data_IF_604735793603
#
_entry.id   IF_604735793603
#
_cell.length_a   1.000
_cell.length_b   1.000
_cell.length_c   1.000
_cell.angle_alpha   90.00
_cell.angle_beta   90.00
_cell.angle_gamma   90.00
#
_symmetry.space_group_name_H-M   'P 1'
#
loop_
_entity.id
_entity.type
_entity.pdbx_description
1 polymer ?
#
# COMPACT_ATOMS: atom_id res chain seq x y z
N UNK A 1 -4.05 -10.20 9.60
CA UNK A 1 -5.60 -10.05 10.02
C UNK A 1 -5.42 -8.90 11.45
N UNK A 2 -3.95 -9.64 12.49
CA UNK A 2 -4.05 -9.22 13.91
C UNK A 2 -2.88 -8.14 14.44
N UNK A 3 -2.56 -7.52 12.83
CA UNK A 3 -0.62 -6.97 13.21
C UNK A 3 0.42 -7.54 13.33
N UNK A 4 0.20 -8.84 13.32
CA UNK A 4 1.42 -9.59 13.43
C UNK A 4 2.19 -9.23 12.04
N UNK A 5 3.56 -9.16 11.81
CA UNK A 5 4.57 -8.63 10.35
C UNK A 5 4.89 -9.74 10.87
N UNK A 6 5.46 -11.29 9.30
CA UNK A 6 5.95 -11.98 9.85
C UNK A 6 7.00 -11.59 8.91
N UNK A 7 7.50 -11.28 8.26
CA UNK A 7 8.68 -10.32 7.10
C UNK A 7 8.18 -9.15 6.66
N UNK A 8 9.48 -8.30 7.02
CA UNK A 8 9.52 -7.00 6.88
C UNK A 8 11.23 -7.17 6.28
N UNK A 9 11.65 -6.93 4.38
CA UNK A 9 12.78 -6.99 3.84
C UNK A 9 12.54 -5.81 2.96
N UNK A 10 14.35 -5.12 2.35
CA UNK A 10 14.59 -4.43 1.37
C UNK A 10 15.59 -4.98 1.25
N UNK A 11 16.08 -4.20 -0.29
CA UNK A 11 17.02 -4.93 -1.25
C UNK A 11 17.99 -3.98 -0.33
N UNK A 12 18.21 -2.93 0.24
CA UNK A 12 19.35 -2.44 0.92
C UNK A 12 19.46 -3.37 2.50
N UNK A 13 20.21 -4.21 2.36
CA UNK A 13 20.50 -4.63 4.05
C UNK A 13 21.72 -4.37 4.27
N UNK A 14 22.03 -4.78 6.06
CA UNK A 14 23.42 -4.58 6.37
C UNK A 14 23.70 -5.26 7.48
N UNK A 15 25.34 -5.89 7.32
CA UNK A 15 24.96 -7.16 8.76
C UNK A 15 25.30 -6.84 9.76
N UNK A 16 23.60 -7.03 10.99
CA UNK A 16 24.08 -6.88 11.99
C UNK A 16 25.41 -6.76 13.31
N UNK A 17 25.79 -7.56 13.09
CA UNK A 17 27.35 -8.18 13.88
C UNK A 17 28.56 -6.90 13.42
N UNK A 18 27.86 -6.56 12.24
CA UNK A 18 28.67 -5.34 11.61
C UNK A 18 28.79 -4.52 11.09
N UNK A 19 28.05 -3.68 11.67
CA UNK A 19 27.25 -2.96 10.79
C UNK A 19 28.31 -1.52 10.95
N UNK A 20 28.91 -1.32 10.96
CA UNK A 20 29.77 -0.45 10.56
C UNK A 20 31.10 -0.53 9.22
N UNK A 21 30.89 -2.14 9.27
CA UNK A 21 31.80 -2.33 8.06
C UNK A 21 31.95 -2.18 6.52
N UNK A 22 32.61 -1.19 5.91
CA UNK A 22 32.59 -0.59 4.84
C UNK A 22 31.99 -1.32 3.68
N UNK A 23 31.90 -2.66 3.63
CA UNK A 23 31.47 -4.01 2.90
C UNK A 23 29.65 -3.72 3.08
N UNK A 24 29.07 -3.73 3.63
CA UNK A 24 27.73 -3.02 3.51
C UNK A 24 27.10 -1.43 2.83
N UNK A 25 28.17 -0.69 2.67
CA UNK A 25 28.02 0.27 1.71
C UNK A 25 28.43 -0.08 0.19
N UNK A 26 29.00 -1.05 -0.02
CA UNK A 26 29.16 -1.74 -1.20
C UNK A 26 27.99 -2.12 -2.27
N UNK A 27 27.01 -2.32 -1.30
CA UNK A 27 25.34 -2.41 -1.81
C UNK A 27 24.51 -1.50 -2.66
N UNK A 28 25.77 -0.02 -2.27
CA UNK A 28 24.53 0.88 -3.02
C UNK A 28 25.74 1.59 -3.16
N UNK A 29 27.07 1.94 -3.36
CA UNK A 29 28.55 2.61 -3.76
C UNK A 29 29.31 1.29 -4.19
N UNK A 30 30.13 2.42 -5.06
CA UNK A 30 31.39 1.49 -6.18
C UNK A 30 32.23 1.36 -4.71
N UNK A 31 33.64 0.38 -4.98
CA UNK A 31 34.60 0.45 -3.90
C UNK A 31 35.52 2.10 -4.00
N UNK A 32 35.91 2.26 -5.42
CA UNK A 32 36.46 3.48 -5.59
C UNK A 32 35.72 4.63 -4.84
N UNK A 33 34.07 4.90 -4.94
CA UNK A 33 33.22 5.92 -4.29
C UNK A 33 33.56 5.72 -2.59
N UNK A 34 33.83 4.35 -2.13
CA UNK A 34 33.53 4.17 -0.77
C UNK A 34 35.23 4.67 -0.22
N UNK A 35 36.20 4.11 -0.72
CA UNK A 35 37.33 4.58 -0.77
C UNK A 35 37.74 6.16 -0.58
N UNK A 36 36.91 7.03 -1.25
CA UNK A 36 37.09 8.37 -1.37
C UNK A 36 36.18 9.24 -0.31
N UNK A 37 35.10 8.19 0.40
CA UNK A 37 34.71 9.35 1.62
C UNK A 37 35.39 9.52 2.77
N UNK A 38 35.21 10.32 3.45
CA UNK A 38 35.37 10.86 4.36
C UNK A 38 34.68 10.09 5.35
N UNK A 39 35.14 9.82 6.64
CA UNK A 39 34.23 9.01 8.40
C UNK A 39 33.11 10.23 8.25
N UNK A 40 32.75 11.48 7.71
CA UNK A 40 31.55 12.19 8.15
C UNK A 40 30.64 11.50 7.06
N UNK A 41 31.34 11.57 5.69
CA UNK A 41 30.08 11.14 4.44
C UNK A 41 29.98 9.35 4.50
N UNK A 42 30.77 8.32 5.14
CA UNK A 42 30.87 7.07 5.35
C UNK A 42 29.32 7.29 6.62
N UNK A 43 30.05 7.93 7.71
CA UNK A 43 28.81 8.14 8.74
C UNK A 43 27.16 8.41 8.12
N UNK A 44 27.07 9.34 7.13
CA UNK A 44 25.65 9.47 6.26
C UNK A 44 25.25 8.50 5.80
N UNK A 45 26.49 7.66 4.99
CA UNK A 45 26.00 6.38 4.25
C UNK A 45 25.50 5.34 5.06
N UNK A 46 26.50 5.01 6.01
CA UNK A 46 25.57 4.17 6.94
C UNK A 46 24.33 4.57 7.49
N UNK A 47 23.66 5.53 7.95
CA UNK A 47 22.81 6.39 8.56
C UNK A 47 21.28 6.09 7.31
N UNK A 48 21.82 6.21 6.36
CA UNK A 48 21.01 5.74 5.17
C UNK A 48 20.59 4.58 4.90
N UNK A 49 21.98 3.63 5.28
CA UNK A 49 21.60 2.15 5.02
C UNK A 49 21.35 1.53 6.20
N UNK A 50 21.10 1.85 7.82
CA UNK A 50 20.52 1.41 8.76
C UNK A 50 19.01 1.71 8.83
N UNK A 51 18.31 2.92 8.33
CA UNK A 51 17.10 3.44 7.96
C UNK A 51 16.31 1.64 7.63
N UNK A 52 15.29 1.71 7.96
CA UNK A 52 14.22 0.77 7.26
C UNK A 52 13.25 1.18 6.71
N UNK A 53 13.20 1.15 5.47
CA UNK A 53 12.42 2.56 4.21
C UNK A 53 10.94 1.96 4.77
N UNK A 54 11.07 1.19 5.08
CA UNK A 54 9.01 0.65 4.71
C UNK A 54 8.76 1.37 5.84
N UNK A 55 9.13 1.63 7.05
CA UNK A 55 8.66 2.37 8.39
C UNK A 55 9.49 3.85 8.43
N UNK A 56 10.42 4.18 8.03
CA UNK A 56 10.98 5.68 7.99
C UNK A 56 10.61 6.37 6.51
N UNK A 57 10.57 5.98 5.30
CA UNK A 57 10.34 6.36 4.25
C UNK A 57 8.80 6.61 3.59
N UNK A 58 8.68 8.18 3.42
CA UNK A 58 7.34 8.37 3.13
C UNK A 58 6.93 8.64 1.46
N UNK A 59 5.90 7.73 0.47
CA UNK A 59 6.08 8.31 -0.87
C UNK A 59 4.27 8.23 -1.16
N UNK A 60 3.86 8.52 -1.94
CA UNK A 60 2.94 8.59 -3.00
C UNK A 60 2.18 7.40 -3.00
N UNK A 61 1.28 6.90 -2.43
CA UNK A 61 0.75 5.53 -2.71
C UNK A 61 0.48 4.72 -3.81
N UNK A 62 -0.20 5.92 -4.71
CA UNK A 62 -0.73 5.81 -5.93
C UNK A 62 -2.18 5.06 -6.22
N UNK A 63 -2.32 4.14 -6.73
CA UNK A 63 -3.63 3.52 -6.96
C UNK A 63 -3.55 2.29 -6.30
N UNK A 64 -3.27 1.68 -5.06
CA UNK A 64 -3.27 0.92 -3.60
C UNK A 64 -4.40 1.90 -3.21
N UNK A 65 -4.17 3.25 -2.96
CA UNK A 65 -5.49 4.17 -2.69
C UNK A 65 -6.73 4.11 -2.51
N UNK A 66 -7.19 3.60 -3.98
CA UNK A 66 -8.55 3.55 -4.11
C UNK A 66 -9.47 2.75 -3.62
N UNK A 67 -8.76 1.82 -3.10
CA UNK A 67 -10.28 0.71 -2.20
C UNK A 67 -10.50 2.09 -0.83
N UNK A 68 -9.61 2.47 -0.53
CA UNK A 68 -10.14 3.56 0.72
C UNK A 68 -10.98 4.77 0.05
N UNK A 69 -11.10 5.23 -0.77
CA UNK A 69 -11.87 6.08 -1.50
C UNK A 69 -12.86 5.50 -1.42
N UNK A 70 -13.34 4.35 -2.73
CA UNK A 70 -14.81 3.69 -2.35
C UNK A 70 -14.97 3.06 -1.49
N UNK A 71 -14.90 2.75 -0.18
CA UNK A 71 -14.44 2.29 0.83
C UNK A 71 -15.53 3.43 1.84
N UNK A 72 -14.97 4.65 1.74
CA UNK A 72 -15.32 5.97 2.51
C UNK A 72 -16.35 6.06 1.72
N UNK A 73 -17.09 6.23 0.69
CA UNK A 73 -18.18 6.07 0.22
C UNK A 73 -19.34 5.26 -0.15
N UNK A 74 -19.41 3.89 0.14
CA UNK A 74 -19.53 2.88 0.53
C UNK A 74 -20.44 2.80 1.88
N UNK A 75 -19.22 3.64 3.15
CA UNK A 75 -19.19 3.78 4.54
C UNK A 75 -20.31 4.69 4.70
N UNK A 76 -20.15 6.00 4.36
CA UNK A 76 -21.09 6.80 4.38
C UNK A 76 -22.39 6.94 3.93
N UNK A 77 -23.11 5.52 2.98
CA UNK A 77 -23.93 5.38 2.26
C UNK A 77 -24.41 6.37 0.98
N UNK A 78 -23.16 6.86 0.43
CA UNK A 78 -22.61 8.23 -0.82
C UNK A 78 -23.08 7.02 -1.72
N UNK A 79 -22.47 5.48 -1.92
CA UNK A 79 -22.49 4.43 -2.84
C UNK A 79 -23.38 3.49 -2.33
N UNK A 80 -24.04 2.99 -3.17
CA UNK A 80 -24.96 1.42 -2.83
C UNK A 80 -24.00 0.17 -3.68
N UNK A 81 -23.41 0.31 -4.15
CA UNK A 81 -22.60 -1.00 -4.86
C UNK A 81 -22.99 -1.31 -6.36
N UNK A 82 -23.60 -0.13 -6.64
CA UNK A 82 -24.54 -0.46 -7.64
C UNK A 82 -24.29 0.66 -9.80
N UNK A 83 -23.24 1.51 -8.90
CA UNK A 83 -22.65 2.65 -9.27
C UNK A 83 -22.34 2.50 -10.78
N UNK A 84 -22.49 3.37 -12.08
CA UNK A 84 -21.69 3.03 -13.27
C UNK A 84 -21.15 4.58 -13.36
N UNK A 85 -20.01 4.72 -14.30
CA UNK A 85 -19.15 5.38 -14.54
C UNK A 85 -18.62 6.02 -15.87
N UNK A 86 -18.78 6.57 -16.29
CA UNK A 86 -18.24 6.84 -17.92
C UNK A 86 -16.98 7.37 -17.87
N UNK A 87 -16.21 6.71 -18.02
CA UNK A 87 -14.64 7.39 -18.46
C UNK A 87 -14.11 7.30 -19.96
N UNK A 88 -14.18 9.00 -20.21
CA UNK A 88 -13.59 9.49 -21.44
C UNK A 88 -12.17 9.26 -21.65
N UNK A 89 -11.42 9.18 -20.53
CA UNK A 89 -10.08 9.13 -20.21
C UNK A 89 -9.58 10.41 -19.49
N UNK A 90 -10.54 11.47 -19.07
CA UNK A 90 -9.83 12.88 -18.51
C UNK A 90 -11.32 13.59 -17.59
N UNK A 91 -11.00 13.85 -16.47
CA UNK A 91 -11.62 15.12 -15.92
C UNK A 91 -11.16 16.52 -15.87
N UNK A 92 -11.76 17.30 -16.46
CA UNK A 92 -11.42 19.25 -15.96
C UNK A 92 -12.07 18.79 -14.44
N UNK A 93 -11.06 19.17 -14.21
CA UNK A 93 -11.19 19.98 -12.25
C UNK A 93 -10.62 20.99 -12.04
N UNK A 94 -11.62 22.38 -11.89
CA UNK A 94 -11.39 23.97 -12.57
C UNK A 94 -10.56 23.68 -13.58
N UNK A 95 -9.00 24.80 -13.35
CA UNK A 95 -7.99 24.89 -14.55
C UNK A 95 -7.55 24.07 -15.14
N UNK A 96 -7.22 22.55 -14.21
CA UNK A 96 -6.42 21.46 -14.74
C UNK A 96 -7.42 20.46 -15.93
N UNK A 97 -6.54 19.54 -16.71
CA UNK A 97 -7.04 18.27 -16.95
C UNK A 97 -6.62 17.18 -16.60
N UNK A 98 -6.99 16.42 -15.45
CA UNK A 98 -6.53 15.34 -15.21
C UNK A 98 -6.95 14.38 -15.70
N UNK A 99 -5.95 12.95 -15.52
CA UNK A 99 -5.78 11.88 -17.45
C UNK A 99 -6.10 10.43 -16.54
N UNK A 100 -7.23 10.14 -16.88
CA UNK A 100 -7.07 8.35 -16.50
C UNK A 100 -6.02 7.67 -16.89
N UNK A 101 -5.25 6.77 -16.44
CA UNK A 101 -3.80 5.82 -17.03
C UNK A 101 -4.27 5.28 -18.12
N UNK A 102 -5.65 4.84 -18.60
CA UNK A 102 -6.21 4.56 -19.87
C UNK A 102 -6.86 5.67 -20.86
N UNK A 103 -5.63 6.54 -21.67
CA UNK A 103 -6.26 8.07 -21.83
C UNK A 103 -7.18 7.14 -22.87
N UNK A 104 -7.74 6.74 -23.85
CA UNK A 104 -9.20 6.51 -24.81
C UNK A 104 -10.06 5.93 -24.03
N UNK A 105 -10.29 6.42 -22.70
CA UNK A 105 -11.07 5.83 -21.48
C UNK A 105 -11.77 4.59 -21.00
N UNK A 106 -11.82 4.00 -20.57
CA UNK A 106 -12.64 2.84 -20.18
C UNK A 106 -14.30 2.26 -20.76
N UNK A 107 -14.63 3.59 -20.92
CA UNK A 107 -16.23 3.53 -21.91
C UNK A 107 -16.75 3.79 -20.27
N UNK A 108 -18.49 2.93 -20.19
CA UNK A 108 -18.85 2.42 -19.21
C UNK A 108 -18.40 1.87 -18.28
N UNK A 109 -18.56 1.87 -16.97
CA UNK A 109 -17.59 0.86 -16.29
C UNK A 109 -18.42 1.05 -14.70
N UNK A 110 -18.90 -0.39 -13.93
CA UNK A 110 -19.29 -0.23 -12.55
C UNK A 110 -18.39 0.10 -11.51
N UNK A 111 -18.84 0.19 -10.52
CA UNK A 111 -18.22 0.79 -9.33
C UNK A 111 -16.41 -0.18 -8.99
N UNK A 112 -17.14 -1.54 -8.82
CA UNK A 112 -16.02 -3.09 -8.81
C UNK A 112 -14.76 -2.58 -10.30
N UNK A 113 -15.53 -2.00 -11.08
CA UNK A 113 -14.46 -1.85 -12.57
C UNK A 113 -13.83 -0.89 -12.29
N UNK A 114 -14.51 0.06 -11.83
CA UNK A 114 -13.53 1.29 -10.95
C UNK A 114 -11.89 0.88 -10.33
N UNK A 115 -12.12 -0.10 -9.44
CA UNK A 115 -11.10 -0.78 -8.71
C UNK A 115 -9.96 -1.52 -9.59
N UNK A 116 -10.93 -2.72 -10.60
CA UNK A 116 -10.22 -3.59 -10.94
C UNK A 116 -9.45 -3.20 -12.34
N UNK A 117 -10.20 -2.57 -13.01
CA UNK A 117 -9.00 -1.82 -14.01
C UNK A 117 -8.02 -0.53 -13.27
N UNK A 118 -8.32 -0.19 -12.41
CA UNK A 118 -7.65 1.19 -12.18
C UNK A 118 -7.87 2.62 -12.66
N UNK A 119 -9.56 2.52 -12.56
CA UNK A 119 -10.15 3.65 -13.52
C UNK A 119 -9.64 5.08 -12.30
N UNK A 120 -8.40 5.64 -12.75
CA UNK A 120 -8.69 7.18 -12.11
C UNK A 120 -9.61 8.20 -12.07
N UNK A 121 -10.27 8.17 -13.43
CA UNK A 121 -11.32 9.36 -13.58
C UNK A 121 -12.55 8.78 -12.98
N UNK A 122 -13.04 7.37 -12.82
CA UNK A 122 -14.26 6.88 -11.95
C UNK A 122 -14.23 7.48 -10.71
N UNK A 123 -12.39 7.30 -9.92
CA UNK A 123 -12.26 7.83 -8.43
C UNK A 123 -12.22 9.32 -8.49
N UNK A 124 -11.99 10.00 -9.34
CA UNK A 124 -12.39 11.43 -9.59
C UNK A 124 -13.56 11.82 -9.37
N UNK A 125 -14.58 11.26 -9.84
CA UNK A 125 -16.03 11.47 -9.61
C UNK A 125 -16.39 11.05 -8.88
N UNK A 126 -16.11 9.62 -8.10
CA UNK A 126 -16.37 9.41 -6.66
C UNK A 126 -16.16 9.94 -5.53
N UNK A 127 -14.87 10.57 -5.82
CA UNK A 127 -14.31 11.54 -4.53
C UNK A 127 -15.17 13.58 -4.89
N UNK A 128 -15.30 13.22 -5.92
CA UNK A 128 -16.14 14.63 -6.11
C UNK A 128 -17.59 14.45 -5.23
N UNK A 129 -18.48 13.60 -5.57
CA UNK A 129 -19.53 13.19 -5.03
C UNK A 129 -19.48 13.24 -2.84
N UNK A 130 -18.27 12.34 -2.65
CA UNK A 130 -18.03 12.06 -1.53
C UNK A 130 -17.69 13.91 -0.77
N UNK A 131 -16.91 14.16 -1.52
CA UNK A 131 -16.91 15.60 -1.40
C UNK A 131 -15.27 15.80 -0.01
N UNK A 132 -14.92 16.69 0.21
CA UNK A 132 -13.63 16.73 0.69
C UNK A 132 -13.16 16.85 1.67
N UNK A 133 -14.43 16.86 2.95
CA UNK A 133 -14.80 16.82 4.17
C UNK A 133 -14.69 15.23 4.72
N UNK A 134 -15.77 14.09 3.64
CA UNK A 134 -15.43 13.20 3.93
C UNK A 134 -14.03 12.28 3.55
N UNK A 135 -13.78 12.95 2.72
CA UNK A 135 -12.48 11.94 2.28
C UNK A 135 -11.64 12.28 2.95
N UNK A 136 -11.27 13.77 4.05
CA UNK A 136 -10.36 13.73 4.80
C UNK A 136 -10.60 12.77 5.80
N UNK A 137 -11.61 12.86 6.41
CA UNK A 137 -11.88 12.38 7.47
C UNK A 137 -11.85 10.81 7.71
N UNK A 138 -12.08 10.30 6.36
CA UNK A 138 -11.74 8.92 6.24
C UNK A 138 -10.15 8.85 6.54
N UNK A 139 -9.44 9.41 5.48
CA UNK A 139 -7.40 9.70 5.54
C UNK A 139 -7.44 9.14 7.03
N UNK A 140 -8.10 10.06 8.15
CA UNK A 140 -8.22 10.04 9.10
C UNK A 140 -8.39 8.60 9.89
N UNK A 141 -9.56 8.23 9.31
CA UNK A 141 -9.81 7.06 9.65
C UNK A 141 -9.37 5.90 9.87
N UNK A 142 -8.59 5.74 8.55
CA UNK A 142 -7.46 4.69 8.04
C UNK A 142 -6.38 5.02 8.77
N UNK A 143 -5.89 5.94 9.74
CA UNK A 143 -4.79 6.20 10.30
C UNK A 143 -4.01 6.47 9.34
N UNK A 144 -4.01 7.42 8.23
CA UNK A 144 -3.21 8.14 7.66
C UNK A 144 -2.76 9.44 8.24
N UNK A 145 -1.30 9.78 8.56
CA UNK A 145 -1.04 11.33 8.80
C UNK A 145 -0.19 11.02 10.36
N UNK A 146 -0.73 9.66 10.67
CA UNK A 146 -0.86 9.26 12.51
C UNK A 146 0.64 7.80 12.14
N UNK A 147 1.45 8.44 13.44
CA UNK A 147 1.97 7.12 13.53
C UNK A 147 1.48 5.54 13.89
N UNK A 148 1.97 4.57 13.67
CA UNK A 148 1.17 3.43 13.68
C UNK A 148 1.41 2.62 14.92
N UNK A 149 2.10 3.66 15.48
CA UNK A 149 3.10 2.72 16.90
C UNK A 149 3.42 1.39 16.78
N UNK A 150 4.23 0.84 15.62
CA UNK A 150 5.13 0.04 15.48
C UNK A 150 6.10 0.08 16.07
N UNK A 151 6.88 -1.18 16.88
CA UNK A 151 7.48 -1.29 17.53
C UNK A 151 8.99 -1.42 17.21
N UNK A 152 9.13 -0.93 16.05
CA UNK A 152 10.73 -0.69 15.42
C UNK A 152 11.02 0.87 15.44
N UNK A 153 12.11 1.36 15.54
CA UNK A 153 12.24 3.00 15.85
C UNK A 153 11.97 3.44 14.12
N UNK A 154 12.12 4.80 14.45
CA UNK A 154 12.26 5.90 13.17
C UNK A 154 11.04 5.69 12.24
N UNK A 155 9.45 5.42 13.20
CA UNK A 155 8.47 5.51 12.29
C UNK A 155 8.36 6.96 11.48
N UNK A 156 8.13 7.14 10.23
CA UNK A 156 7.81 8.43 9.37
C UNK A 156 6.99 9.30 10.20
N UNK A 157 7.08 10.77 10.06
CA UNK A 157 6.12 11.71 10.45
C UNK A 157 5.30 12.24 8.53
N UNK A 158 3.79 11.64 9.15
CA UNK A 158 3.68 12.14 7.61
C UNK A 158 2.11 13.01 7.87
N UNK A 159 2.21 13.78 9.08
CA UNK A 159 0.70 14.46 8.93
C UNK A 159 0.97 15.76 8.42
N UNK A 160 1.87 16.44 8.37
CA UNK A 160 1.99 17.29 6.93
C UNK A 160 1.99 17.48 5.89
N UNK A 161 2.19 15.69 5.90
CA UNK A 161 2.17 15.35 4.08
C UNK A 161 0.62 15.16 3.39
N UNK A 162 0.06 15.02 4.50
CA UNK A 162 -1.74 15.03 4.35
C UNK A 162 -2.66 16.86 3.92
N UNK A 163 -3.34 16.55 3.36
CA UNK A 163 -4.24 18.02 3.20
C UNK A 163 -5.47 17.95 4.09
N UNK A 164 -5.26 19.04 4.96
CA UNK A 164 -6.69 19.23 5.69
C UNK A 164 -7.94 19.63 4.68
N UNK A 165 -8.79 19.45 5.16
CA UNK A 165 -10.33 19.56 4.46
C UNK A 165 -10.34 21.07 4.17
N UNK A 166 -10.07 21.52 5.13
CA UNK A 166 -10.40 23.21 5.00
C UNK A 166 -9.20 23.73 3.66
N UNK A 167 -7.79 23.39 3.55
CA UNK A 167 -7.21 23.75 2.71
C UNK A 167 -7.00 22.56 1.31
N UNK A 168 -7.76 21.81 1.23
CA UNK A 168 -8.21 21.07 -0.43
C UNK A 168 -8.77 21.59 -1.23
N UNK A 169 -8.07 21.77 -2.16
CA UNK A 169 -8.46 22.41 -3.36
C UNK A 169 -9.53 20.88 -4.16
N UNK A 170 -10.10 21.39 -5.02
CA UNK A 170 -10.34 20.13 -6.05
C UNK A 170 -9.69 19.26 -6.58
N UNK A 171 -8.36 20.18 -7.49
CA UNK A 171 -7.56 19.24 -7.49
C UNK A 171 -7.14 18.05 -6.85
N UNK A 172 -6.42 18.59 -5.64
CA UNK A 172 -5.97 17.97 -4.67
C UNK A 172 -6.87 17.08 -4.28
N UNK A 173 -8.09 17.06 -4.03
CA UNK A 173 -9.49 15.97 -4.09
C UNK A 173 -8.98 14.95 -5.13
N UNK A 174 -9.35 15.26 -6.38
CA UNK A 174 -9.03 14.84 -7.46
C UNK A 174 -7.85 13.96 -7.22
N UNK A 175 -6.70 14.52 -7.53
CA UNK A 175 -5.77 13.33 -7.66
C UNK A 175 -5.46 12.94 -6.35
N UNK A 176 -5.43 12.97 -4.47
CA UNK A 176 -5.47 12.02 -4.11
C UNK A 176 -6.38 10.80 -3.93
N UNK A 177 -7.65 11.02 -4.63
CA UNK A 177 -8.57 9.65 -4.48
C UNK A 177 -8.48 8.66 -5.32
N UNK A 178 -7.00 8.81 -6.26
CA UNK A 178 -6.01 7.46 -6.58
C UNK A 178 -4.60 8.02 -6.07
N UNK A 179 -4.52 8.20 -4.89
CA UNK A 179 -3.02 8.27 -3.96
C UNK A 179 -2.54 8.94 -4.85
N UNK A 180 -2.52 10.18 -5.36
CA UNK A 180 -1.14 11.28 -5.20
C UNK A 180 -1.30 12.46 -4.48
N UNK A 181 -0.72 13.14 -4.71
CA UNK A 181 -0.74 14.43 -3.71
C UNK A 181 -1.14 14.66 -2.37
N UNK A 182 -0.39 13.03 -1.69
CA UNK A 182 -0.68 13.10 -0.15
C UNK A 182 0.78 12.12 -0.38
N UNK A 183 1.41 11.81 1.27
CA UNK A 183 2.21 10.88 1.39
C UNK A 183 2.01 10.05 2.10
N UNK A 184 2.42 8.95 2.67
CA UNK A 184 2.08 7.85 3.39
C UNK A 184 3.65 6.80 3.60
N UNK A 185 3.91 5.92 4.89
CA UNK A 185 4.59 4.98 4.78
C UNK A 185 4.12 3.99 4.42
N UNK A 186 5.05 3.28 4.23
CA UNK A 186 4.39 1.46 3.95
C UNK A 186 4.10 0.48 4.52
N UNK A 187 4.51 0.90 6.03
CA UNK A 187 3.59 0.56 7.11
C UNK A 187 2.32 1.12 6.86
N UNK A 188 2.28 2.38 7.41
CA UNK A 188 0.51 2.89 7.32
C UNK A 188 0.00 2.26 6.23
N UNK A 189 -0.01 2.15 4.94
CA UNK A 189 -0.64 1.51 3.41
C UNK A 189 -0.50 0.16 3.88
N UNK A 190 0.36 -0.36 4.48
CA UNK A 190 0.10 -2.03 5.11
C UNK A 190 -1.27 -2.13 6.17
N UNK A 191 -1.00 -1.34 6.80
CA UNK A 191 -2.03 -1.73 8.41
C UNK A 191 -3.34 -1.32 7.91
N UNK A 192 -3.52 -0.21 7.26
CA UNK A 192 -4.40 0.38 6.42
C UNK A 192 -5.35 -0.71 5.97
N UNK A 193 -4.94 -1.09 4.69
CA UNK A 193 -4.99 -2.20 4.25
C UNK A 193 -5.96 -3.20 4.63
N UNK A 194 -5.23 -3.89 5.75
CA UNK A 194 -5.60 -5.17 6.75
C UNK A 194 -6.81 -4.64 7.10
N UNK A 195 -6.97 -3.62 7.77
CA UNK A 195 -8.64 -3.49 8.11
C UNK A 195 -9.46 -3.19 6.78
N UNK A 196 -9.01 -2.83 5.70
CA UNK A 196 -10.27 -3.02 4.39
C UNK A 196 -10.60 -4.50 4.12
N UNK A 197 -9.71 -5.37 5.12
CA UNK A 197 -10.50 -6.75 4.30
C UNK A 197 -10.30 -7.64 5.63
N UNK A 198 -10.39 -7.38 6.86
CA UNK A 198 -10.28 -7.64 7.82
C UNK A 198 -11.63 -7.50 8.69
N UNK A 199 -12.63 -7.13 7.51
CA UNK A 199 -13.96 -6.68 8.80
C UNK A 199 -13.77 -5.00 9.13
N UNK A 200 -12.92 -4.14 9.00
CA UNK A 200 -12.91 -2.99 9.54
C UNK A 200 -12.18 -2.99 10.76
N UNK A 201 -10.67 -3.51 11.08
CA UNK A 201 -10.45 -3.64 12.47
C UNK A 201 -9.13 -3.69 11.97
N UNK A 202 -8.79 -2.01 12.38
CA UNK A 202 -6.93 -2.18 12.35
C UNK A 202 -6.53 -2.13 14.12
N UNK A 203 -5.58 -2.91 13.29
CA UNK A 203 -4.43 -3.44 14.70
C UNK A 203 -2.99 -2.50 14.60
N UNK A 204 -2.42 -2.30 15.49
CA UNK A 204 -1.42 -1.57 15.92
C UNK A 204 -0.57 -2.89 15.25
N UNK A 205 0.45 -2.28 14.50
CA UNK A 205 1.36 -3.45 13.89
C UNK A 205 2.59 -3.74 14.39
N UNK A 206 2.99 -5.11 14.69
CA UNK A 206 4.35 -5.46 15.23
C UNK A 206 4.93 -6.32 15.02
N UNK A 207 6.62 -6.18 14.94
CA UNK A 207 7.42 -7.66 14.60
C UNK A 207 7.44 -8.27 15.95
N UNK A 208 7.78 -7.76 17.21
CA UNK A 208 7.63 -8.78 18.24
C UNK A 208 6.88 -9.53 18.80
N UNK A 209 6.91 -11.25 18.73
CA UNK A 209 5.43 -11.55 19.63
C UNK A 209 5.92 -12.12 20.72
N UNK A 210 6.92 -11.83 21.06
CA UNK A 210 7.35 -12.74 22.48
C UNK A 210 8.91 -11.99 22.57
N UNK A 211 8.75 -11.90 24.13
CA UNK A 211 9.65 -11.98 24.85
C UNK A 211 10.41 -13.34 25.79
N UNK A 212 11.68 -13.66 25.77
CA UNK A 212 11.88 -14.99 26.62
C UNK A 212 13.05 -14.23 27.42
N UNK A 213 13.38 -15.25 28.89
CA UNK A 213 14.39 -14.77 29.19
C UNK A 213 15.50 -15.48 29.03
N UNK A 214 17.41 -15.18 29.64
CA UNK A 214 18.21 -16.34 29.08
C UNK A 214 18.31 -17.65 29.11
N UNK A 215 16.95 -18.30 30.05
CA UNK A 215 17.08 -19.94 29.64
C UNK A 215 15.85 -19.89 29.13
N UNK A 216 15.35 -19.55 28.26
CA UNK A 216 14.25 -19.70 26.87
C UNK A 216 12.84 -19.71 27.34
N UNK A 217 12.70 -18.88 28.76
CA UNK A 217 11.12 -19.44 29.07
C UNK A 217 10.55 -17.60 28.69
N UNK A 218 9.26 -18.51 28.74
CA UNK A 218 8.32 -16.83 27.82
C UNK A 218 8.05 -15.30 29.25
N UNK A 219 9.01 -14.74 28.83
CA UNK A 219 8.53 -13.75 30.11
C UNK A 219 6.87 -13.29 29.77
N UNK A 220 6.78 -12.51 28.56
CA UNK A 220 5.57 -12.42 28.09
C UNK A 220 5.30 -12.19 26.28
N UNK A 221 4.40 -12.31 26.24
CA UNK A 221 3.41 -12.75 24.90
C UNK A 221 3.06 -11.05 24.57
N UNK A 222 3.51 -10.84 22.82
CA UNK A 222 2.63 -9.71 22.44
C UNK A 222 1.51 -9.78 21.74
N UNK A 223 0.46 -9.58 22.05
CA UNK A 223 -0.99 -10.06 22.37
C UNK A 223 -1.48 -9.00 20.91
N UNK A 224 -2.46 -9.14 20.43
CA UNK A 224 -2.83 -8.35 19.00
C UNK A 224 -3.82 -7.07 19.64
N UNK A 225 -3.05 -5.59 19.20
CA UNK A 225 -4.08 -4.51 20.13
C UNK A 225 -4.88 -4.32 18.95
N UNK A 226 -6.42 -4.31 19.12
CA UNK A 226 -7.01 -3.42 18.20
C UNK A 226 -7.19 -1.73 18.74
N UNK A 227 -6.72 -1.17 17.67
CA UNK A 227 -7.10 0.51 18.15
C UNK A 227 -8.04 1.33 17.60
N UNK A 228 -9.16 0.75 16.51
CA UNK A 228 -10.45 1.33 16.14
C UNK A 228 -11.12 0.14 15.08
N UNK A 229 -12.16 0.49 15.08
CA UNK A 229 -13.09 0.07 13.45
C UNK A 229 -13.01 0.94 12.58
N UNK A 230 -12.32 1.03 11.43
CA UNK A 230 -12.85 1.98 10.30
C UNK A 230 -13.93 2.10 9.63
N UNK A 231 -14.10 1.01 9.03
CA UNK A 231 -15.57 0.07 8.28
C UNK A 231 -16.36 -0.80 8.99
N UNK A 232 -17.06 -0.63 8.18
CA UNK A 232 -18.29 -2.02 8.83
C UNK A 232 -17.46 -3.04 8.18
N UNK A 233 -18.04 -4.78 8.76
CA UNK A 233 -18.13 -5.48 8.05
C UNK A 233 -18.14 -5.86 6.55
N UNK A 234 -19.86 -5.25 6.10
CA UNK A 234 -20.61 -5.00 5.34
C UNK A 234 -19.68 -4.75 4.30
N UNK A 235 -19.03 -2.80 4.02
CA UNK A 235 -17.90 -2.36 3.25
C UNK A 235 -16.65 -3.26 2.80
N UNK A 236 -16.07 -3.66 4.50
CA UNK A 236 -15.16 -4.70 3.94
C UNK A 236 -15.32 -5.91 2.58
N UNK A 237 -16.41 -6.65 3.21
CA UNK A 237 -17.31 -7.84 2.36
C UNK A 237 -17.12 -7.60 0.66
N UNK A 238 -17.80 -6.21 0.31
CA UNK A 238 -17.54 -5.57 -0.65
C UNK A 238 -16.16 -5.11 -1.28
N UNK A 239 -15.34 -4.80 -0.36
CA UNK A 239 -14.38 -4.30 -1.07
C UNK A 239 -13.48 -5.64 -1.14
N UNK A 240 -13.58 -6.90 -0.84
CA UNK A 240 -12.76 -8.25 -1.01
C UNK A 240 -13.37 -8.38 -1.88
N UNK A 241 -14.54 -8.73 -2.48
CA UNK A 241 -15.52 -9.20 -3.78
C UNK A 241 -14.19 -8.56 -4.99
N UNK A 242 -14.14 -6.27 -5.05
CA UNK A 242 -14.00 -5.81 -5.95
C UNK A 242 -12.41 -6.27 -5.96
N UNK A 243 -11.55 -6.46 -4.76
CA UNK A 243 -10.33 -6.50 -5.15
C UNK A 243 -9.90 -8.04 -5.78
N UNK A 244 -10.91 -9.06 -5.35
CA UNK A 244 -10.67 -10.19 -6.14
C UNK A 244 -10.72 -10.22 -7.65
N UNK A 245 -11.87 -9.26 -8.27
CA UNK A 245 -11.73 -9.29 -9.57
C UNK A 245 -10.71 -8.29 -10.13
N UNK A 246 -9.67 -7.58 -10.12
CA UNK A 246 -8.23 -7.22 -10.06
C UNK A 246 -7.96 -8.44 -10.21
N UNK A 247 -7.43 -9.36 -9.58
CA UNK A 247 -6.72 -10.59 -9.84
C UNK A 247 -7.23 -11.25 -10.97
N UNK A 248 -8.75 -11.78 -10.64
CA UNK A 248 -9.69 -12.45 -11.74
C UNK A 248 -9.33 -11.83 -13.49
N UNK A 249 -9.20 -10.90 -13.36
CA UNK A 249 -9.83 -10.31 -14.71
C UNK A 249 -9.16 -8.75 -14.80
N UNK A 250 -8.87 -8.16 -13.98
CA UNK A 250 -7.97 -6.95 -13.76
C UNK A 250 -6.42 -6.81 -14.08
N UNK A 251 -6.01 -5.30 -13.55
CA UNK A 251 -4.35 -5.03 -13.57
C UNK A 251 -3.92 -6.33 -12.97
N UNK A 252 -4.53 -6.94 -11.90
CA UNK A 252 -3.56 -7.96 -11.13
C UNK A 252 -3.36 -9.41 -11.52
N UNK A 253 -4.15 -9.99 -12.53
CA UNK A 253 -3.86 -11.55 -13.11
C UNK A 253 -3.16 -12.36 -12.83
N UNK A 254 -1.79 -11.47 -13.05
CA UNK A 254 -0.52 -12.19 -12.53
C UNK A 254 -0.38 -13.15 -11.22
N UNK A 255 -1.06 -12.26 -10.51
CA UNK A 255 -1.45 -12.65 -9.03
C UNK A 255 -2.40 -13.78 -8.79
N UNK A 256 -2.66 -14.41 -9.88
CA UNK A 256 -3.97 -15.88 -9.93
C UNK A 256 -2.75 -16.99 -9.22
N UNK A 257 -3.63 -17.59 -8.46
CA UNK A 257 -2.51 -18.66 -7.91
C UNK A 257 -3.45 -19.84 -8.07
N UNK A 258 -3.34 -21.28 -8.13
CA UNK A 258 -3.64 -22.02 -8.10
C UNK A 258 -4.84 -23.24 -7.45
N UNK A 259 -4.25 -22.60 -5.92
CA UNK A 259 -4.85 -23.62 -4.52
C UNK A 259 -5.81 -22.45 -4.35
N UNK A 260 -5.58 -21.11 -4.16
CA UNK A 260 -5.94 -19.92 -3.49
C UNK A 260 -6.45 -19.04 -3.86
N UNK A 261 -7.46 -18.42 -3.76
CA UNK A 261 -8.39 -17.29 -4.06
C UNK A 261 -7.42 -16.17 -3.75
N UNK A 262 -7.19 -14.78 -4.28
CA UNK A 262 -6.26 -14.18 -4.18
C UNK A 262 -7.80 -12.54 -4.77
N UNK A 263 -7.08 -11.07 -3.80
CA UNK A 263 -7.05 -10.62 -4.10
C UNK A 263 -6.36 -9.55 -4.10
N UNK A 264 -6.54 -7.73 -4.49
CA UNK A 264 -5.22 -6.95 -4.29
C UNK A 264 -5.68 -5.62 -5.35
N UNK A 265 -4.51 -4.81 -4.84
CA UNK A 265 -4.47 -3.98 -6.11
C UNK A 265 -3.38 -3.50 -6.37
N UNK A 266 -3.22 -3.12 -7.58
CA UNK A 266 -1.73 -2.43 -8.35
C UNK A 266 -1.63 -1.64 -7.92
N UNK A 267 -0.37 -0.68 -7.50
CA UNK A 267 0.54 0.84 -7.73
C UNK A 267 1.04 1.31 -8.45
N UNK A 268 0.99 2.48 -9.29
CA UNK A 268 1.62 3.35 -10.38
C UNK A 268 1.54 4.48 -9.73
N UNK A 269 2.68 5.26 -8.96
CA UNK A 269 3.25 6.52 -8.76
C UNK A 269 3.96 6.96 -9.31
N UNK A 270 3.86 8.39 -10.13
CA UNK A 270 4.91 9.48 -10.64
C UNK A 270 5.91 9.74 -9.17
N UNK A 271 6.62 9.92 -9.63
CA UNK A 271 7.76 10.13 -8.39
C UNK A 271 7.77 11.82 -8.60
N UNK A 272 8.23 12.67 -7.46
CA UNK A 272 8.06 13.93 -8.25
C UNK A 272 9.82 14.34 -8.49
N UNK A 273 10.82 15.27 -8.96
CA UNK A 273 9.62 16.10 -9.64
C UNK A 273 9.21 15.52 -11.01
N UNK A 274 7.52 15.54 -11.26
CA UNK A 274 7.16 14.43 -12.63
C UNK A 274 8.10 14.57 -14.22
N UNK A 275 8.68 15.79 -13.78
CA UNK A 275 9.48 15.75 -15.65
C UNK A 275 10.81 14.60 -15.79
N UNK A 276 11.04 14.35 -14.21
CA UNK A 276 12.42 13.34 -14.22
C UNK A 276 11.65 11.46 -15.07
N UNK A 277 9.76 11.52 -14.95
CA UNK A 277 9.70 10.19 -15.89
C UNK A 277 9.70 8.76 -14.65
N UNK A 278 10.67 8.98 -13.54
CA UNK A 278 10.62 7.94 -12.67
C UNK A 278 9.33 7.77 -11.66
N UNK A 279 9.02 6.05 -11.68
CA UNK A 279 7.55 5.87 -10.76
C UNK A 279 8.25 5.09 -9.60
N UNK A 280 7.25 4.73 -8.86
CA UNK A 280 7.35 3.63 -7.82
C UNK A 280 6.10 2.68 -8.35
N UNK A 281 6.41 1.55 -8.99
CA UNK A 281 5.33 0.30 -9.12
C UNK A 281 4.99 -0.51 -7.46
N UNK A 282 3.71 -0.92 -7.55
CA UNK A 282 3.35 -1.38 -6.26
C UNK A 282 2.51 -2.78 -6.43
N UNK A 283 2.34 -3.32 -5.56
CA UNK A 283 1.04 -4.26 -5.86
C UNK A 283 0.93 -4.67 -3.98
N UNK A 284 -0.47 -4.60 -3.28
CA UNK A 284 -0.97 -5.06 -2.15
C UNK A 284 -1.81 -5.70 -2.60
N UNK A 285 -1.28 -7.09 -2.43
CA UNK A 285 -1.71 -8.52 -2.13
C UNK A 285 -2.59 -9.10 -0.95
N UNK A 286 -3.57 -10.15 -0.94
CA UNK A 286 -4.07 -10.43 0.09
C UNK A 286 -4.54 -12.25 -0.53
N UNK A 287 -4.62 -13.10 0.51
CA UNK A 287 -5.01 -14.44 -0.02
C UNK A 287 -5.83 -15.41 1.49
N UNK A 288 -6.59 -16.00 1.62
CA UNK A 288 -7.68 -16.33 0.77
C UNK A 288 -8.77 -15.06 0.67
N UNK A 289 -9.24 -14.69 -0.09
CA UNK A 289 -10.44 -13.24 -0.33
C UNK A 289 -11.42 -14.21 0.96
N UNK A 290 -11.60 -15.17 0.85
CA UNK A 290 -12.96 -15.38 1.87
C UNK A 290 -12.67 -15.30 3.29
N UNK A 291 -11.69 -15.45 3.38
CA UNK A 291 -11.04 -15.50 5.02
C UNK A 291 -9.35 -15.20 4.86
N UNK A 292 -9.19 -13.71 4.29
CA UNK A 292 -7.75 -13.51 4.14
C UNK A 292 -7.27 -13.90 5.58
N UNK A 293 -5.86 -14.52 5.36
CA UNK A 293 -4.72 -14.98 6.40
C UNK A 293 -3.80 -13.91 6.04
N UNK A 294 -2.95 -13.41 5.05
CA UNK A 294 -2.27 -13.11 4.63
C UNK A 294 -1.90 -11.82 4.11
N UNK A 295 -1.92 -10.45 4.27
CA UNK A 295 -1.41 -9.81 3.16
C UNK A 295 0.28 -9.50 2.54
N UNK A 296 -0.02 -9.20 1.80
CA UNK A 296 1.44 -8.34 1.26
C UNK A 296 1.35 -7.66 0.67
N UNK A 297 2.45 -6.89 0.70
CA UNK A 297 3.22 -5.26 0.01
C UNK A 297 4.09 -5.07 -0.22
N UNK A 298 3.97 -5.05 -1.83
CA UNK A 298 5.31 -5.00 -2.40
C UNK A 298 5.47 -3.88 -2.50
N UNK A 299 6.75 -3.25 -3.13
CA UNK A 299 6.99 -1.87 -3.37
C UNK A 299 8.05 -1.69 -4.05
N UNK A 300 8.16 -1.23 -5.59
CA UNK A 300 9.06 -1.16 -6.13
C UNK A 300 9.73 -0.18 -7.05
N UNK A 301 10.68 0.72 -5.94
CA UNK A 301 11.23 2.29 -6.63
C UNK A 301 12.39 2.22 -8.16
N UNK A 302 11.80 2.86 -8.80
CA UNK A 302 12.56 3.00 -10.08
C UNK A 302 12.91 1.95 -10.85
N UNK A 303 11.73 1.04 -11.08
CA UNK A 303 12.47 -0.61 -12.23
C UNK A 303 13.50 -0.20 -13.11
N UNK A 304 14.44 -0.96 -13.24
CA UNK A 304 15.47 -0.33 -13.67
C UNK A 304 15.28 -1.28 -15.57
N UNK A 305 14.31 -2.08 -15.60
CA UNK A 305 14.19 -3.01 -16.60
C UNK A 305 12.59 -2.71 -17.57
N UNK A 306 12.71 -2.79 -18.53
CA UNK A 306 11.47 -2.62 -19.52
C UNK A 306 10.78 -0.91 -19.63
N UNK A 307 9.41 -1.12 -19.20
CA UNK A 307 8.82 -0.13 -18.56
C UNK A 307 8.78 0.39 -17.25
N UNK A 308 8.78 1.57 -16.81
CA UNK A 308 8.93 2.09 -15.51
C UNK A 308 7.28 2.02 -14.81
N UNK A 309 6.58 1.94 -15.55
CA UNK A 309 5.50 1.69 -14.81
C UNK A 309 4.76 0.28 -15.48
N UNK A 310 5.69 -0.95 -15.31
CA UNK A 310 5.13 -2.08 -15.30
C UNK A 310 5.23 -2.57 -13.68
N UNK A 311 3.59 -3.29 -13.89
CA UNK A 311 3.46 -3.56 -12.15
C UNK A 311 3.72 -4.99 -12.05
N UNK A 312 3.60 -5.41 -13.33
CA UNK A 312 3.60 -7.29 -13.50
C UNK A 312 4.91 -7.88 -11.97
N UNK A 313 6.24 -7.32 -11.74
CA UNK A 313 6.88 -7.97 -11.49
C UNK A 313 7.07 -7.71 -9.96
N UNK A 314 5.82 -6.44 -9.45
CA UNK A 314 5.77 -6.36 -8.34
C UNK A 314 4.67 -7.21 -7.81
N UNK A 315 3.35 -7.88 -8.81
CA UNK A 315 2.58 -8.44 -8.82
C UNK A 315 2.94 -10.26 -8.15
N UNK A 316 4.10 -10.64 -9.44
CA UNK A 316 4.60 -11.58 -9.43
C UNK A 316 5.26 -12.22 -7.97
N UNK A 317 6.32 -11.03 -7.61
CA UNK A 317 6.45 -11.01 -6.19
C UNK A 317 5.70 -11.43 -5.11
N UNK A 318 4.39 -10.55 -5.03
CA UNK A 318 3.56 -10.59 -4.21
C UNK A 318 3.24 -11.98 -4.17
N UNK A 319 2.45 -12.98 -5.27
CA UNK A 319 2.46 -13.76 -5.46
C UNK A 319 2.77 -15.02 -4.66
N UNK A 320 4.29 -15.43 -5.01
CA UNK A 320 5.62 -16.10 -4.73
C UNK A 320 5.60 -15.81 -3.21
N UNK A 321 5.42 -14.80 -2.40
CA UNK A 321 5.09 -14.81 -1.08
C UNK A 321 4.54 -15.56 -0.40
N UNK A 322 2.87 -14.61 -1.05
CA UNK A 322 1.64 -15.18 -0.55
C UNK A 322 1.64 -16.56 -0.62
N UNK A 323 1.93 -17.58 -1.87
CA UNK A 323 1.85 -18.92 -2.30
C UNK A 323 2.82 -19.75 -0.87
N UNK A 324 3.62 -19.07 -0.49
CA UNK A 324 5.17 -19.49 0.47
C UNK A 324 4.37 -19.49 1.61
N UNK A 325 3.97 -18.42 1.95
CA UNK A 325 3.14 -18.41 3.65
C UNK A 325 2.04 -18.83 3.97
N UNK A 326 1.03 -18.89 2.79
CA UNK A 326 -0.32 -19.55 2.87
C UNK A 326 0.06 -21.22 3.31
N UNK A 327 1.26 -21.66 2.82
CA UNK A 327 1.74 -22.97 2.92
C UNK A 327 2.62 -23.36 4.39
N UNK A 328 3.44 -22.33 4.54
CA UNK A 328 4.10 -22.43 5.67
C UNK A 328 2.70 -22.07 6.79
N UNK A 329 1.93 -21.87 6.63
CA UNK A 329 1.02 -21.86 7.82
C UNK A 329 -0.16 -22.37 7.95
N UNK A 330 -0.23 -23.61 6.92
CA UNK A 330 -0.91 -24.26 6.83
C UNK A 330 -2.69 -24.34 6.60
N UNK A 331 -2.45 -22.78 5.58
CA UNK A 331 -4.00 -22.71 5.68
C UNK A 331 -4.59 -23.29 4.33
N UNK A 332 -5.55 -23.75 4.98
CA UNK A 332 -6.30 -24.95 3.89
C UNK A 332 -6.64 -24.42 2.53
N UNK A 333 -6.69 -24.84 1.30
CA UNK A 333 -6.81 -24.61 -0.12
C UNK A 333 -8.34 -24.18 -0.38
N UNK A 334 -8.29 -23.34 -1.08
CA UNK A 334 -9.70 -22.93 -1.43
C UNK A 334 -10.26 -24.18 -2.45
N UNK A 335 -11.53 -24.32 -2.02
CA UNK A 335 -12.32 -25.43 -2.87
C UNK A 335 -12.43 -24.63 -4.11
N UNK A 336 -12.29 -25.62 -5.14
CA UNK A 336 -12.66 -25.56 -6.30
C UNK A 336 -13.88 -25.39 -6.81
N UNK A 337 -14.36 -24.36 -7.20
CA UNK A 337 -15.61 -24.10 -7.59
C UNK A 337 -15.87 -23.84 -9.21
#
# INVERSE_FOLDING_TARGET
NNGEIYAMANSTSYNLESPRDDKNLLKKYSQSQVNKMSEKEKTKAFNEIWKNPIVSNAFEPGSTYKPFTVAAGLEEGILKGNETYYCDGYQKVGPHTIHCSHRSGHGLITLSQSISLSCNDALMQIAAKEGKNVFARYQKNFNFGNKTGIDLPGEAQTASLLHDAKDMTAADLATSSFGQSFNCSMIQMGSAFCSLINGGNYYKPHVVKQLRSSNGEVVSNIEPTLVKQTISKETSDKLRKYMKETVDSGTGTKAKMKDYTAGGKTGTAQKIPRSAGTYIVSFCGFAPVENPQVLVYVVIDEIQRDSQTNTGLAVEIAKKVLEGSLKELNVAKSSKK
#
